data_IF_066705330416
#
_entry.id   IF_066705330416
#
_cell.length_a   1.000
_cell.length_b   1.000
_cell.length_c   1.000
_cell.angle_alpha   90.00
_cell.angle_beta   90.00
_cell.angle_gamma   90.00
#
_symmetry.space_group_name_H-M   'P 1'
#
loop_
_entity.id
_entity.type
_entity.pdbx_description
1 polymer ?
#
# COMPACT_ATOMS: atom_id res chain seq x y z
N UNK A 1 -7.43 -13.56 6.80
CA UNK A 1 -5.66 -13.03 5.85
C UNK A 1 -6.51 -12.60 4.86
N UNK A 2 -5.54 -10.94 5.44
CA UNK A 2 -6.17 -9.71 3.86
C UNK A 2 -4.43 -9.54 4.27
N UNK A 3 -4.53 -9.45 2.94
CA UNK A 3 -2.67 -9.27 1.96
C UNK A 3 -3.41 -7.95 2.05
N UNK A 4 -1.86 -6.94 1.95
CA UNK A 4 -1.84 -5.75 1.36
C UNK A 4 -0.96 -5.72 0.28
N UNK A 5 -1.11 -5.19 -1.24
CA UNK A 5 -0.30 -5.49 -2.03
C UNK A 5 0.43 -4.39 -2.35
N UNK A 6 1.87 -4.26 -2.24
CA UNK A 6 2.81 -2.69 -2.87
C UNK A 6 2.62 -3.21 -4.63
N UNK A 7 2.05 -2.13 -5.28
CA UNK A 7 2.49 -2.28 -6.60
C UNK A 7 3.04 -0.91 -7.27
N UNK A 8 3.76 -1.05 -8.42
CA UNK A 8 3.82 0.27 -9.35
C UNK A 8 2.64 0.69 -9.68
N UNK A 9 2.48 1.75 -10.15
CA UNK A 9 1.86 2.26 -11.00
C UNK A 9 1.75 2.19 -12.42
N UNK A 10 2.84 1.98 -13.02
CA UNK A 10 3.24 1.00 -14.04
C UNK A 10 4.13 -0.25 -14.40
N UNK A 11 3.15 -1.59 -14.77
CA UNK A 11 3.47 -2.64 -14.48
C UNK A 11 2.63 -3.26 -13.57
N UNK A 12 2.59 -4.72 -14.01
CA UNK A 12 2.44 -6.05 -12.85
C UNK A 12 2.61 -6.76 -11.58
N UNK A 13 4.05 -6.11 -11.93
CA UNK A 13 5.18 -6.69 -10.59
C UNK A 13 4.75 -6.17 -9.42
N UNK A 14 4.42 -6.74 -7.94
CA UNK A 14 4.46 -7.23 -6.67
C UNK A 14 5.92 -6.86 -6.16
N UNK A 15 5.89 -5.55 -5.28
CA UNK A 15 7.36 -5.36 -4.82
C UNK A 15 7.32 -5.74 -3.40
N UNK A 16 5.87 -6.07 -2.58
CA UNK A 16 6.06 -6.39 -1.44
C UNK A 16 4.37 -6.85 -1.47
N UNK A 17 4.32 -8.46 -0.77
CA UNK A 17 2.98 -8.30 -0.19
C UNK A 17 3.31 -9.43 1.31
N UNK A 18 2.20 -8.73 2.22
CA UNK A 18 1.56 -9.45 3.40
C UNK A 18 0.83 -9.03 4.39
N UNK A 19 0.88 -10.17 5.30
CA UNK A 19 -0.39 -9.79 6.32
C UNK A 19 -0.03 -8.50 7.05
N UNK A 20 -1.08 -7.78 7.45
CA UNK A 20 -0.92 -6.39 8.21
C UNK A 20 -1.55 -7.02 9.58
N UNK A 21 -2.17 -8.05 9.68
CA UNK A 21 -2.45 -8.46 10.88
C UNK A 21 -1.03 -9.53 11.86
N UNK A 22 -0.51 -9.74 10.87
CA UNK A 22 0.85 -10.37 11.44
C UNK A 22 1.86 -9.30 11.56
N UNK A 23 2.94 -9.41 12.47
CA UNK A 23 3.74 -8.50 12.96
C UNK A 23 4.88 -8.16 11.90
N UNK A 24 5.33 -9.44 12.14
CA UNK A 24 6.81 -9.90 11.24
C UNK A 24 6.34 -9.53 9.72
N UNK A 25 5.57 -9.75 9.35
CA UNK A 25 5.06 -9.64 7.66
C UNK A 25 4.34 -8.03 7.91
N UNK A 26 4.03 -6.96 8.82
CA UNK A 26 3.64 -5.47 8.72
C UNK A 26 4.50 -4.94 8.97
N UNK A 27 5.70 -5.37 9.52
CA UNK A 27 7.30 -5.08 9.60
C UNK A 27 8.04 -4.93 8.42
N UNK A 28 7.80 -5.96 6.98
CA UNK A 28 8.54 -5.97 6.37
C UNK A 28 7.62 -5.10 5.13
N UNK A 29 6.40 -4.69 5.29
CA UNK A 29 5.61 -3.62 4.38
C UNK A 29 6.30 -2.54 4.58
N UNK A 30 6.07 -2.38 5.78
CA UNK A 30 7.32 -0.77 6.23
C UNK A 30 7.96 -0.49 5.98
N UNK A 31 8.83 -1.59 5.87
CA UNK A 31 10.52 -1.73 5.58
C UNK A 31 10.47 -1.22 3.78
N UNK A 32 9.41 -2.09 2.96
CA UNK A 32 9.44 -1.64 1.87
C UNK A 32 8.68 -0.70 1.34
N UNK A 33 7.35 -0.04 1.86
CA UNK A 33 7.02 1.00 1.47
C UNK A 33 8.43 2.59 1.95
N UNK A 34 8.32 1.72 3.08
CA UNK A 34 9.78 3.29 3.08
C UNK A 34 10.58 3.73 2.22
N UNK A 35 11.09 2.49 1.61
CA UNK A 35 12.20 2.22 0.65
C UNK A 35 11.70 2.96 -0.53
N UNK A 36 10.54 2.66 -1.27
CA UNK A 36 9.82 3.34 -2.13
C UNK A 36 9.61 4.74 -2.24
N UNK A 37 9.21 5.37 -0.78
CA UNK A 37 9.35 6.53 -0.57
C UNK A 37 10.71 7.13 -0.68
N UNK A 38 11.75 6.54 -0.04
CA UNK A 38 13.41 6.56 -0.46
C UNK A 38 14.05 7.22 -1.77
N UNK A 39 13.28 5.90 -2.45
CA UNK A 39 13.44 6.49 -4.13
C UNK A 39 12.96 7.38 -4.76
N UNK A 40 12.54 8.48 -3.94
CA UNK A 40 11.41 9.03 -4.56
C UNK A 40 10.07 9.11 -5.14
N UNK A 41 9.48 7.68 -4.80
CA UNK A 41 8.12 7.69 -5.41
C UNK A 41 6.78 8.11 -4.66
N UNK A 42 5.92 8.59 -4.87
CA UNK A 42 4.61 8.82 -4.09
C UNK A 42 3.58 7.48 -3.94
N UNK A 43 3.21 7.02 -2.77
CA UNK A 43 2.18 6.38 -2.77
C UNK A 43 0.82 6.77 -2.53
N UNK A 44 0.01 5.67 -3.01
CA UNK A 44 -1.48 6.12 -3.40
C UNK A 44 -2.22 4.32 -2.74
N UNK A 45 -3.27 5.03 -2.38
CA UNK A 45 -4.47 3.55 -1.57
C UNK A 45 -6.05 3.84 -2.18
N UNK A 46 -5.95 2.99 -3.15
CA UNK A 46 -7.19 2.52 -3.44
C UNK A 46 -8.23 3.10 -2.28
N UNK A 47 -9.06 3.40 -2.13
CA UNK A 47 -9.99 3.08 -1.08
C UNK A 47 -11.74 3.36 -1.66
N UNK A 48 -12.58 2.74 -0.96
CA UNK A 48 -13.77 2.03 -1.92
C UNK A 48 -15.00 3.12 -0.90
N UNK A 49 -15.20 4.48 -1.79
CA UNK A 49 -15.92 5.21 -0.91
C UNK A 49 -17.37 4.84 -1.20
N UNK A 50 -18.65 5.24 -0.29
CA UNK A 50 -19.53 4.54 -0.03
C UNK A 50 -20.61 4.77 -1.35
N UNK A 51 -20.18 5.52 -2.01
CA UNK A 51 -20.84 5.60 -3.43
C UNK A 51 -20.03 5.26 -4.80
N UNK A 52 -19.74 4.70 -5.06
CA UNK A 52 -19.52 3.29 -5.85
C UNK A 52 -18.19 4.00 -6.71
N UNK A 53 -17.60 4.97 -6.66
CA UNK A 53 -16.42 5.48 -7.02
C UNK A 53 -15.49 4.98 -6.58
N UNK A 54 -14.14 4.70 -7.21
CA UNK A 54 -13.38 4.23 -7.08
C UNK A 54 -12.53 6.21 -6.60
N UNK A 55 -12.06 6.13 -5.50
CA UNK A 55 -10.90 6.73 -5.25
C UNK A 55 -9.76 6.26 -4.78
N UNK A 56 -8.66 7.17 -4.71
CA UNK A 56 -7.23 6.94 -4.30
C UNK A 56 -7.03 8.00 -3.36
N UNK A 57 -6.54 7.45 -1.94
CA UNK A 57 -6.13 8.77 -1.06
C UNK A 57 -4.18 8.49 -1.19
N UNK A 58 -3.81 9.65 -1.30
CA UNK A 58 -2.51 9.64 -1.37
C UNK A 58 -2.06 9.86 0.08
N UNK A 59 -0.89 8.82 0.50
CA UNK A 59 -0.56 8.45 1.96
C UNK A 59 1.03 8.88 1.92
N UNK A 60 1.50 9.58 2.74
CA UNK A 60 3.18 9.76 3.17
C UNK A 60 3.77 8.74 4.02
N UNK A 61 2.86 7.88 4.50
CA UNK A 61 3.21 7.18 6.07
C UNK A 61 2.60 6.13 5.94
N UNK A 62 3.21 4.74 5.83
CA UNK A 62 2.44 3.49 6.15
C UNK A 62 1.40 3.86 6.75
N UNK A 63 1.65 4.21 8.40
CA UNK A 63 0.12 4.36 9.32
C UNK A 63 -0.53 5.36 8.45
N UNK A 64 -0.66 5.44 7.63
CA UNK A 64 -2.29 6.62 6.70
C UNK A 64 -3.05 5.80 6.14
N UNK A 65 -2.24 4.47 5.86
CA UNK A 65 -3.15 3.42 5.24
C UNK A 65 -4.21 2.43 5.87
N UNK A 66 -5.28 2.57 5.27
CA UNK A 66 -6.32 1.76 5.80
C UNK A 66 -5.99 0.35 6.03
N UNK A 67 -6.37 -0.20 7.29
CA UNK A 67 -5.91 -1.43 7.58
C UNK A 67 -6.71 -2.48 6.97
N UNK A 68 -8.06 -1.75 6.10
CA UNK A 68 -9.07 -2.68 5.01
C UNK A 68 -8.75 -2.47 3.77
N UNK A 69 -6.99 -2.10 3.31
CA UNK A 69 -6.78 -1.61 2.24
C UNK A 69 -6.35 -3.07 1.38
N UNK A 70 -6.94 -3.57 0.43
CA UNK A 70 -5.95 -4.58 -0.21
C UNK A 70 -4.80 -4.37 -1.12
N UNK A 71 -4.69 -2.88 -1.58
CA UNK A 71 -3.36 -2.86 -2.26
C UNK A 71 -2.88 -1.43 -2.22
N UNK A 72 -1.51 -0.45 -2.53
CA UNK A 72 -1.24 0.10 -2.35
C UNK A 72 -0.32 0.43 -4.02
N UNK A 73 -0.45 1.32 -4.23
CA UNK A 73 0.01 2.04 -5.63
C UNK A 73 1.24 3.34 -5.85
N UNK A 74 2.53 3.09 -5.98
CA UNK A 74 3.36 3.70 -5.76
C UNK A 74 3.91 4.49 -7.62
N UNK A 75 3.86 5.44 -7.66
CA UNK A 75 3.98 6.15 -8.75
C UNK A 75 5.43 6.67 -8.73
#
# INVERSE_FOLDING_TARGET
MRFLRMKPGHGEVVLAEGDVDVPEEECELVEAFRRQLDDGLWAAVPTTASGGRRQAQMVRRFDEIPRDADRVIFF
#
